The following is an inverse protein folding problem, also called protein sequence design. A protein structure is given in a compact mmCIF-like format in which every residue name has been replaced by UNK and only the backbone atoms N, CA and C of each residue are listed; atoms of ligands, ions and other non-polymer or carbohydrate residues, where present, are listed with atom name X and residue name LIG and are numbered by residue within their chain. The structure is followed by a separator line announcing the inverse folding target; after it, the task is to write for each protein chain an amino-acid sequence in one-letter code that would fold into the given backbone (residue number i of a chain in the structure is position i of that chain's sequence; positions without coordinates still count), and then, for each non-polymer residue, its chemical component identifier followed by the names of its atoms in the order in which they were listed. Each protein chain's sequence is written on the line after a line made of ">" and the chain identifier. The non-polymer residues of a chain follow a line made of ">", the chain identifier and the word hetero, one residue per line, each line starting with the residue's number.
data_IF_495063859900
#
_entry.id   IF_495063859900
#
_cell.length_a   1.000
_cell.length_b   1.000
_cell.length_c   1.000
_cell.angle_alpha   90.00
_cell.angle_beta   90.00
_cell.angle_gamma   90.00
#
_symmetry.space_group_name_H-M   'P 1'
#
loop_
_entity.id
_entity.type
_entity.pdbx_description
1 polymer ?
#
# COMPACT_ATOMS: atom_id res chain seq x y z
N UNK A 1 0.84 -24.94 -21.03
CA UNK A 1 -0.81 -25.01 -20.41
C UNK A 1 -0.95 -23.99 -19.62
N UNK A 2 -1.97 -23.47 -19.96
CA UNK A 2 -2.30 -22.25 -19.23
C UNK A 2 -2.88 -22.81 -17.71
N UNK A 3 -2.18 -21.66 -16.85
CA UNK A 3 -2.52 -22.67 -15.50
C UNK A 3 -4.54 -22.50 -15.15
N UNK A 4 -4.98 -23.50 -14.69
CA UNK A 4 -6.41 -23.03 -14.69
C UNK A 4 -7.03 -21.87 -13.77
N UNK A 5 -7.36 -21.29 -14.51
CA UNK A 5 -8.72 -20.13 -13.72
C UNK A 5 -8.98 -20.08 -12.16
N UNK A 6 -8.07 -19.70 -11.51
CA UNK A 6 -8.29 -19.12 -10.23
C UNK A 6 -9.90 -18.85 -9.75
N UNK A 7 -10.39 -20.19 -9.18
CA UNK A 7 -12.11 -20.36 -8.61
C UNK A 7 -12.05 -19.97 -7.24
N UNK A 8 -13.14 -19.38 -6.85
CA UNK A 8 -13.04 -19.30 -5.48
C UNK A 8 -14.57 -19.99 -5.27
N UNK A 9 -14.80 -20.32 -4.04
CA UNK A 9 -16.09 -20.74 -3.62
C UNK A 9 -16.94 -19.59 -3.36
N UNK A 10 -18.27 -19.93 -3.47
CA UNK A 10 -19.42 -18.68 -4.00
C UNK A 10 -19.57 -17.54 -2.55
N UNK A 11 -19.23 -17.70 -1.31
CA UNK A 11 -18.58 -17.01 -0.33
C UNK A 11 -17.09 -17.31 0.55
N UNK A 12 -15.98 -16.94 -0.56
CA UNK A 12 -14.83 -17.75 0.58
C UNK A 12 -14.37 -16.24 1.93
N UNK A 13 -13.74 -17.29 2.48
CA UNK A 13 -12.88 -16.69 3.64
C UNK A 13 -12.26 -15.68 3.09
N UNK A 14 -11.60 -14.75 3.45
CA UNK A 14 -11.09 -13.59 3.34
C UNK A 14 -10.26 -13.07 4.34
N UNK A 15 -8.96 -12.84 4.49
CA UNK A 15 -8.56 -12.90 5.20
C UNK A 15 -7.30 -11.41 5.18
N UNK A 16 -7.37 -10.54 6.27
CA UNK A 16 -6.88 -8.66 5.87
C UNK A 16 -5.53 -8.96 7.01
N UNK A 17 -4.43 -9.30 6.59
CA UNK A 17 -3.35 -9.22 7.62
C UNK A 17 -3.08 -7.32 7.51
N UNK A 18 -2.86 -7.11 8.59
CA UNK A 18 -2.77 -5.63 9.57
C UNK A 18 -4.16 -5.25 8.96
N UNK A 19 -5.27 -4.93 9.92
CA UNK A 19 -6.38 -3.86 9.77
C UNK A 19 -5.93 -2.77 10.82
N UNK A 20 -5.07 -1.87 10.04
CA UNK A 20 -4.52 -0.66 9.94
C UNK A 20 -6.19 0.15 9.55
N UNK A 21 -6.29 1.57 9.54
CA UNK A 21 -7.16 2.09 9.04
C UNK A 21 -7.46 1.80 7.51
N UNK A 22 -6.73 1.30 6.55
CA UNK A 22 -7.12 0.74 4.98
C UNK A 22 -6.99 -0.54 5.64
N UNK A 23 -6.74 -1.10 6.00
CA UNK A 23 -6.91 -2.35 6.36
C UNK A 23 -8.70 -3.22 6.63
N UNK A 24 -8.93 -2.21 7.71
CA UNK A 24 -10.07 -2.05 7.86
C UNK A 24 -11.23 -1.77 7.24
N UNK A 25 -11.08 -1.03 6.23
CA UNK A 25 -12.10 -0.01 4.99
C UNK A 25 -11.97 -1.56 4.25
N UNK A 26 -10.59 -1.59 3.21
CA UNK A 26 -10.65 -2.95 2.81
C UNK A 26 -11.25 -4.18 3.03
N UNK A 27 -11.34 -4.82 4.56
CA UNK A 27 -12.33 -5.80 4.97
C UNK A 27 -13.21 -5.78 5.21
N UNK A 28 -13.74 -4.30 5.52
CA UNK A 28 -15.29 -3.98 5.95
C UNK A 28 -16.16 -3.87 3.83
N UNK A 29 -15.34 -3.18 3.12
CA UNK A 29 -15.65 -3.48 1.72
C UNK A 29 -16.00 -4.81 0.91
N UNK A 30 -15.38 -6.07 1.83
CA UNK A 30 -15.19 -7.28 0.95
C UNK A 30 -16.33 -8.19 1.84
N UNK A 31 -17.12 -8.02 2.86
CA UNK A 31 -18.08 -8.37 3.29
C UNK A 31 -19.15 -8.76 2.75
N UNK A 32 -19.63 -7.92 1.91
CA UNK A 32 -20.89 -8.42 0.99
C UNK A 32 -20.40 -9.94 0.31
N UNK A 33 -19.57 -9.80 -0.16
CA UNK A 33 -19.04 -11.34 -1.15
C UNK A 33 -18.29 -11.79 -0.50
N UNK A 34 -17.94 -12.02 1.02
CA UNK A 34 -17.25 -12.79 2.02
C UNK A 34 -17.74 -13.52 2.54
N UNK A 35 -17.66 -15.00 2.63
CA UNK A 35 -18.28 -15.99 3.66
C UNK A 35 -17.95 -15.86 4.92
N UNK A 36 -16.86 -15.04 5.14
CA UNK A 36 -16.31 -14.51 6.69
C UNK A 36 -15.10 -13.77 6.38
N UNK A 37 -14.57 -12.04 7.20
CA UNK A 37 -13.56 -11.56 6.91
C UNK A 37 -12.88 -12.04 8.36
N UNK A 38 -11.85 -12.29 8.04
CA UNK A 38 -10.53 -12.70 9.36
C UNK A 38 -9.39 -11.96 9.63
N UNK A 39 -8.94 -11.69 10.40
CA UNK A 39 -8.21 -10.63 10.55
C UNK A 39 -6.78 -11.44 12.09
N UNK A 40 -5.36 -11.63 11.88
CA UNK A 40 -4.52 -12.06 12.79
C UNK A 40 -5.01 -11.42 14.04
N UNK A 41 -5.27 -11.62 15.44
CA UNK A 41 -4.92 -10.74 16.48
C UNK A 41 -3.78 -10.44 17.57
N UNK A 42 -3.01 -11.56 16.99
CA UNK A 42 -1.56 -11.88 18.32
C UNK A 42 -0.63 -10.42 17.86
N UNK A 43 -0.60 -9.78 18.83
CA UNK A 43 0.82 -8.93 19.12
C UNK A 43 0.44 -7.45 18.43
N UNK A 44 -0.93 -7.07 17.96
CA UNK A 44 -1.85 -6.02 17.28
C UNK A 44 -2.02 -4.94 18.60
N UNK A 45 -1.87 -3.60 18.54
CA UNK A 45 -2.16 -2.72 19.53
C UNK A 45 -3.82 -2.65 19.70
N UNK A 46 -4.42 -1.98 20.32
CA UNK A 46 -5.81 -2.13 21.28
C UNK A 46 -6.31 -0.73 19.88
N UNK A 47 -5.72 0.00 19.27
CA UNK A 47 -6.07 0.70 18.27
C UNK A 47 -6.55 0.19 17.06
N UNK A 48 -5.46 -1.24 17.05
CA UNK A 48 -5.52 -2.10 15.53
C UNK A 48 -7.02 -2.93 15.72
N UNK A 49 -6.94 -3.69 17.11
CA UNK A 49 -8.21 -4.52 17.24
C UNK A 49 -9.30 -3.77 17.31
N UNK A 50 -9.29 -2.72 17.97
CA UNK A 50 -10.63 -1.57 17.63
C UNK A 50 -11.73 -1.12 16.40
N UNK A 51 -10.61 -0.76 15.43
CA UNK A 51 -10.62 -0.89 13.98
C UNK A 51 -11.27 -1.80 13.24
N UNK A 52 -10.64 -3.38 13.90
CA UNK A 52 -10.97 -4.52 12.98
C UNK A 52 -12.52 -4.83 13.77
N UNK A 53 -12.87 -4.63 15.05
CA UNK A 53 -14.10 -4.72 15.27
C UNK A 53 -15.19 -3.61 15.14
N UNK A 54 -14.73 -2.48 14.62
CA UNK A 54 -16.06 -1.35 14.09
C UNK A 54 -15.81 -1.83 12.53
N UNK A 55 -15.01 -2.69 12.17
CA UNK A 55 -14.97 -3.40 10.40
C UNK A 55 -16.06 -4.64 10.50
N UNK A 56 -16.64 -4.94 11.84
CA UNK A 56 -17.06 -6.45 11.78
C UNK A 56 -16.05 -7.47 11.90
N UNK A 57 -14.87 -7.37 11.72
CA UNK A 57 -13.65 -8.62 11.36
C UNK A 57 -13.67 -9.44 12.31
N UNK A 58 -13.72 -10.92 11.98
CA UNK A 58 -13.28 -11.85 12.66
C UNK A 58 -11.78 -12.29 13.13
N UNK A 59 -11.80 -12.00 14.19
CA UNK A 59 -10.33 -12.46 14.87
C UNK A 59 -9.97 -13.88 15.13
N UNK A 60 -8.93 -14.15 14.49
CA UNK A 60 -8.18 -15.12 14.64
C UNK A 60 -6.88 -15.20 15.16
N UNK A 61 -6.23 -16.27 16.28
CA UNK A 61 -5.08 -15.72 16.74
C UNK A 61 -4.11 -15.32 16.27
N UNK A 62 -3.52 -15.89 15.23
CA UNK A 62 -2.25 -15.47 14.08
C UNK A 62 -2.05 -15.56 12.71
N UNK A 63 -1.51 -15.07 12.14
CA UNK A 63 -1.25 -14.93 10.81
C UNK A 63 -1.18 -16.39 10.49
N UNK A 64 -0.70 -17.85 10.40
CA UNK A 64 -0.88 -18.74 10.23
C UNK A 64 -1.99 -19.48 10.06
N UNK A 65 -2.81 -19.20 11.32
CA UNK A 65 -4.33 -19.55 11.33
C UNK A 65 -5.01 -19.06 10.27
N UNK A 66 -4.85 -17.56 9.98
CA UNK A 66 -5.19 -16.56 8.75
C UNK A 66 -5.42 -17.33 7.68
N UNK A 67 -3.71 -17.44 7.22
CA UNK A 67 -3.33 -18.17 6.32
C UNK A 67 -3.87 -19.61 5.69
N UNK A 68 -4.04 -20.35 6.90
CA UNK A 68 -4.56 -21.57 7.00
C UNK A 68 -6.37 -21.75 6.36
N UNK A 69 -7.05 -20.82 6.78
CA UNK A 69 -8.68 -20.72 6.74
C UNK A 69 -8.63 -19.67 5.35
N UNK A 70 -7.66 -18.68 4.69
CA UNK A 70 -8.18 -18.04 3.85
C UNK A 70 -8.34 -18.86 2.46
N UNK A 71 -9.00 -18.16 1.68
CA UNK A 71 -9.48 -18.71 0.36
C UNK A 71 -8.55 -17.51 -0.39
N UNK A 72 -8.57 -15.89 0.11
CA UNK A 72 -7.88 -14.69 -0.29
C UNK A 72 -7.60 -13.95 0.72
N UNK A 73 -5.97 -13.85 0.43
CA UNK A 73 -5.31 -12.82 1.49
C UNK A 73 -5.02 -11.33 1.04
N UNK A 74 -5.46 -10.76 2.08
CA UNK A 74 -5.06 -9.15 1.09
C UNK A 74 -3.91 -9.27 2.37
N UNK A 75 -2.69 -8.47 2.08
CA UNK A 75 -1.46 -7.96 2.84
C UNK A 75 -1.62 -6.15 2.54
N UNK A 76 -1.76 -5.92 3.57
CA UNK A 76 -1.96 -4.47 4.08
C UNK A 76 -1.03 -3.74 5.18
N UNK A 77 0.48 -4.38 5.43
CA UNK A 77 0.97 -3.44 6.51
C UNK A 77 2.18 -2.66 5.83
N UNK A 78 2.88 -2.23 6.52
CA UNK A 78 4.05 -1.08 6.96
C UNK A 78 4.72 -1.53 6.02
N UNK A 79 5.28 -0.55 4.63
CA UNK A 79 6.54 -1.59 3.46
C UNK A 79 7.65 -2.52 4.35
N UNK A 80 8.60 -2.37 5.32
CA UNK A 80 9.25 -3.13 5.78
C UNK A 80 9.11 -4.26 6.18
N UNK A 81 7.63 -4.57 6.36
CA UNK A 81 7.03 -5.87 7.25
C UNK A 81 6.58 -6.53 6.26
N UNK A 82 6.32 -6.18 5.10
CA UNK A 82 5.79 -7.02 3.93
C UNK A 82 6.05 -8.32 3.35
N UNK A 83 7.99 -9.09 3.49
CA UNK A 83 8.64 -10.03 3.01
C UNK A 83 8.42 -10.34 4.20
N UNK A 84 8.25 -10.04 5.56
CA UNK A 84 8.05 -11.09 6.63
C UNK A 84 6.92 -11.69 6.65
N UNK A 85 5.71 -10.87 6.53
CA UNK A 85 4.32 -11.85 6.59
C UNK A 85 4.30 -11.98 5.65
N UNK A 86 4.55 -12.14 4.18
CA UNK A 86 4.51 -13.61 3.25
C UNK A 86 5.55 -14.60 3.93
N UNK A 87 6.60 -14.80 4.30
CA UNK A 87 7.15 -15.71 4.68
C UNK A 87 6.51 -16.62 5.62
N UNK A 88 5.90 -15.87 6.63
CA UNK A 88 4.79 -16.53 7.35
C UNK A 88 3.51 -16.46 7.04
N UNK A 89 3.10 -16.51 5.99
CA UNK A 89 2.02 -16.92 5.63
C UNK A 89 2.45 -17.97 4.03
N UNK A 90 3.58 -17.87 3.79
CA UNK A 90 4.35 -19.29 2.74
C UNK A 90 4.26 -20.51 4.03
N UNK A 91 4.81 -20.44 5.14
CA UNK A 91 5.05 -21.35 5.76
C UNK A 91 4.03 -21.73 6.55
N UNK A 92 3.18 -21.26 6.65
CA UNK A 92 1.48 -21.57 6.82
C UNK A 92 1.03 -22.42 6.29
N UNK A 93 1.53 -22.11 4.42
CA UNK A 93 0.77 -22.46 3.53
C UNK A 93 1.01 -24.32 3.44
N UNK A 94 2.33 -24.49 3.91
CA UNK A 94 3.22 -25.94 3.22
C UNK A 94 2.43 -26.89 2.92
N UNK A 95 1.25 -27.37 4.04
CA UNK A 95 0.75 -28.68 4.07
C UNK A 95 -0.76 -28.27 2.90
N UNK A 96 -0.65 -26.76 2.63
CA UNK A 96 -2.13 -26.86 1.37
C UNK A 96 -1.66 -27.28 0.31
N UNK A 97 -3.11 -27.99 -0.03
CA UNK A 97 -2.99 -28.35 -1.66
C UNK A 97 -3.48 -27.67 -2.49
N UNK A 98 -4.74 -26.71 -1.71
CA UNK A 98 -4.87 -25.50 -2.58
C UNK A 98 -4.54 -24.39 -2.90
N UNK A 99 -4.14 -23.40 -3.25
CA UNK A 99 -3.77 -22.16 -3.62
C UNK A 99 -4.50 -20.88 -3.65
N UNK A 100 -4.59 -20.31 -2.38
CA UNK A 100 -5.08 -19.07 -1.83
C UNK A 100 -4.60 -17.90 -2.83
N UNK A 101 -5.24 -17.02 -3.03
CA UNK A 101 -4.94 -15.66 -3.97
C UNK A 101 -4.32 -14.79 -2.80
N UNK A 102 -3.26 -14.07 -2.97
CA UNK A 102 -2.57 -13.24 -2.34
C UNK A 102 -2.40 -11.97 -2.89
N UNK A 103 -3.12 -11.23 -2.49
CA UNK A 103 -3.27 -9.86 -2.81
C UNK A 103 -2.04 -8.99 -2.25
N UNK A 104 -1.36 -8.64 -2.62
CA UNK A 104 -0.29 -8.05 -1.90
C UNK A 104 -0.40 -6.57 -2.48
N UNK A 105 -0.82 -5.30 -1.52
CA UNK A 105 -1.67 -4.16 -1.29
C UNK A 105 -0.42 -3.28 -0.62
N UNK A 106 0.37 -3.79 -0.15
CA UNK A 106 1.73 -2.73 0.42
C UNK A 106 2.25 -2.11 -0.22
N UNK A 107 2.39 -0.86 -0.07
CA UNK A 107 3.08 0.01 -0.75
C UNK A 107 4.38 -0.06 -1.22
N UNK A 108 4.80 -1.35 -2.15
CA UNK A 108 6.02 -1.77 -2.29
C UNK A 108 6.63 -1.48 -3.58
N UNK A 109 7.81 -1.60 -4.11
CA UNK A 109 8.23 -1.51 -5.67
C UNK A 109 8.15 -2.64 -6.44
N UNK A 110 7.99 -2.65 -7.08
CA UNK A 110 7.59 -3.94 -7.96
C UNK A 110 8.62 -4.89 -8.58
N UNK A 111 9.83 -4.85 -7.83
CA UNK A 111 10.59 -5.99 -7.62
C UNK A 111 10.45 -6.38 -6.29
N UNK A 112 10.25 -5.70 -5.23
CA UNK A 112 9.95 -6.53 -3.99
C UNK A 112 8.30 -7.26 -3.88
N UNK A 113 7.15 -6.91 -4.83
CA UNK A 113 6.09 -7.81 -5.47
C UNK A 113 6.80 -9.18 -5.66
N UNK A 114 7.22 -9.16 -6.78
CA UNK A 114 7.97 -10.09 -7.52
C UNK A 114 8.85 -11.05 -6.92
N UNK A 115 9.74 -10.38 -5.41
CA UNK A 115 10.22 -11.43 -3.91
C UNK A 115 9.32 -12.04 -3.84
N UNK A 116 8.18 -11.38 -3.54
CA UNK A 116 7.21 -12.13 -2.56
C UNK A 116 6.48 -13.41 -3.62
N UNK A 117 6.13 -12.90 -4.70
CA UNK A 117 5.50 -13.76 -5.52
C UNK A 117 6.65 -15.11 -5.75
N UNK A 118 7.83 -14.95 -5.88
CA UNK A 118 9.11 -16.02 -5.83
C UNK A 118 8.69 -16.61 -4.44
N UNK A 119 8.99 -16.17 -3.59
CA UNK A 119 8.61 -16.03 -2.19
C UNK A 119 7.74 -17.22 -2.20
N UNK A 120 6.90 -16.72 -2.66
CA UNK A 120 5.37 -17.97 -2.17
C UNK A 120 5.13 -18.98 -3.36
N UNK A 121 5.84 -18.94 -4.01
CA UNK A 121 6.04 -19.72 -5.74
C UNK A 121 5.01 -20.33 -5.64
N UNK A 122 4.61 -21.67 -5.64
CA UNK A 122 3.37 -22.39 -6.09
C UNK A 122 2.28 -22.68 -4.60
N UNK A 123 2.80 -22.30 -3.52
CA UNK A 123 1.59 -22.21 -2.59
C UNK A 123 0.99 -21.03 -2.54
N UNK A 124 1.02 -20.08 -3.51
CA UNK A 124 0.00 -18.80 -3.35
C UNK A 124 0.05 -18.26 -4.85
N UNK A 125 -1.31 -17.88 -5.48
CA UNK A 125 -1.17 -16.97 -6.41
C UNK A 125 -1.01 -15.56 -5.90
N UNK A 126 0.00 -14.89 -6.22
CA UNK A 126 0.56 -13.52 -6.18
C UNK A 126 -0.38 -12.77 -6.96
N UNK A 127 -1.49 -11.63 -6.57
CA UNK A 127 -1.67 -10.30 -7.25
C UNK A 127 -1.25 -9.18 -7.07
N UNK A 128 -0.75 -8.70 -7.41
CA UNK A 128 -0.31 -7.29 -7.40
C UNK A 128 -1.38 -6.08 -7.37
N UNK A 129 -1.17 -5.18 -6.24
CA UNK A 129 -2.22 -4.20 -5.72
C UNK A 129 -1.34 -3.44 -5.01
N UNK A 130 -2.31 -1.56 -5.93
CA UNK A 130 -2.21 -0.36 -5.52
C UNK A 130 -3.47 -0.07 -5.05
N UNK A 131 -3.28 0.85 -4.10
CA UNK A 131 -4.34 1.73 -2.95
C UNK A 131 -3.86 3.06 -3.55
N UNK A 132 -4.91 3.44 -4.27
CA UNK A 132 -4.62 5.46 -4.63
C UNK A 132 -5.89 5.90 -3.74
N UNK A 133 -5.81 6.73 -2.54
CA UNK A 133 -6.38 6.78 -1.79
C UNK A 133 -6.76 7.04 -0.81
N UNK A 134 -7.28 7.59 0.45
CA UNK A 134 -7.62 7.24 1.49
C UNK A 134 -7.95 6.08 2.10
N UNK A 135 -8.86 5.97 3.13
CA UNK A 135 -10.40 4.37 3.60
C UNK A 135 -10.96 4.89 3.07
N UNK A 136 -11.32 4.41 2.33
CA UNK A 136 -12.67 4.69 1.55
C UNK A 136 -14.13 3.82 2.60
N UNK A 137 -14.71 4.35 2.76
CA UNK A 137 -16.49 4.12 2.99
C UNK A 137 -17.40 4.57 2.02
N UNK A 138 -16.93 5.54 1.72
CA UNK A 138 -18.31 5.53 0.37
C UNK A 138 -17.48 5.74 -0.71
N UNK A 139 -18.22 5.57 -2.07
CA UNK A 139 -17.52 5.36 -3.89
C UNK A 139 -16.95 6.75 -3.97
N UNK A 140 -15.65 6.79 -4.69
CA UNK A 140 -15.22 8.14 -5.24
C UNK A 140 -14.06 8.25 -5.07
N UNK A 141 -13.43 7.91 -4.24
CA UNK A 141 -11.95 8.64 -3.09
C UNK A 141 -10.62 7.76 -3.34
N UNK A 142 -11.32 6.27 -3.55
CA UNK A 142 -10.17 5.08 -3.54
C UNK A 142 -10.15 4.12 -4.89
N UNK A 143 -9.32 3.97 -5.63
CA UNK A 143 -9.07 3.50 -7.02
C UNK A 143 -7.69 1.99 -5.88
N UNK A 144 -8.52 0.91 -6.14
CA UNK A 144 -7.10 -0.18 -6.04
C UNK A 144 -7.42 -0.90 -7.33
N UNK A 145 -5.45 -0.30 -7.64
CA UNK A 145 -5.42 -1.23 -9.19
C UNK A 145 -4.53 -2.69 -8.88
N UNK A 146 -4.81 -2.94 -10.04
CA UNK A 146 -4.61 -4.97 -9.63
C UNK A 146 -3.88 -5.22 -11.03
N UNK A 147 -2.63 -5.79 -10.54
CA UNK A 147 -2.05 -6.44 -11.86
C UNK A 147 -2.01 -7.93 -11.33
N UNK A 148 -1.25 -8.51 -12.46
CA UNK A 148 -1.24 -10.38 -12.23
C UNK A 148 -2.12 -11.14 -12.18
N UNK A 149 -1.89 -12.68 -12.46
CA UNK A 149 -2.69 -13.51 -11.53
C UNK A 149 -3.45 -13.41 -10.98
N UNK A 150 -4.55 -13.81 -11.40
CA UNK A 150 -5.99 -13.66 -10.59
C UNK A 150 -6.96 -12.12 -10.27
N UNK A 151 -6.05 -11.16 -10.56
CA UNK A 151 -6.29 -9.86 -11.05
C UNK A 151 -8.02 -9.52 -10.88
N UNK A 152 -8.42 -10.29 -12.23
CA UNK A 152 -10.13 -10.17 -12.28
C UNK A 152 -10.68 -10.90 -10.99
N UNK A 153 -10.12 -11.83 -10.56
CA UNK A 153 -10.92 -12.73 -9.69
C UNK A 153 -10.93 -11.49 -8.38
N UNK A 154 -9.79 -10.60 -8.21
CA UNK A 154 -9.73 -10.12 -7.10
C UNK A 154 -10.74 -8.54 -7.14
N UNK A 155 -10.68 -8.14 -8.48
CA UNK A 155 -11.58 -6.93 -8.66
C UNK A 155 -12.93 -7.45 -8.58
N UNK A 156 -13.48 -8.47 -9.17
CA UNK A 156 -14.82 -8.95 -8.62
C UNK A 156 -15.28 -9.03 -7.09
N UNK A 157 -14.39 -9.56 -6.14
CA UNK A 157 -14.67 -8.84 -4.94
C UNK A 157 -15.29 -7.38 -4.23
N UNK A 158 -15.00 -6.78 -5.06
CA UNK A 158 -14.81 -5.38 -5.12
C UNK A 158 -15.98 -4.67 -5.49
N UNK A 159 -16.75 -5.63 -6.27
CA UNK A 159 -17.89 -4.98 -7.43
C UNK A 159 -19.03 -4.74 -6.52
N UNK A 160 -19.63 -3.67 -6.38
CA UNK A 160 -20.70 -2.81 -5.18
C UNK A 160 -20.25 -2.28 -4.19
N UNK A 161 -18.62 -2.39 -3.79
CA UNK A 161 -18.30 -1.59 -2.84
C UNK A 161 -17.44 -0.47 -2.79
N UNK A 162 -17.16 0.50 -1.79
CA UNK A 162 -16.96 1.65 -1.82
C UNK A 162 -15.06 1.76 -2.79
N UNK A 163 -15.00 0.57 -2.99
CA UNK A 163 -13.13 0.99 -3.77
C UNK A 163 -13.40 0.59 -5.39
N UNK A 164 -13.09 1.13 -5.81
CA UNK A 164 -13.61 1.37 -7.56
C UNK A 164 -11.58 0.44 -7.94
N UNK A 165 -12.45 -0.87 -7.61
CA UNK A 165 -11.33 -2.22 -8.37
C UNK A 165 -11.04 -1.92 -9.95
N UNK A 166 -9.88 -1.99 -10.28
CA UNK A 166 -9.44 -1.37 -11.54
C UNK A 166 -8.27 -2.53 -11.99
N UNK A 167 -8.54 -3.44 -13.21
CA UNK A 167 -6.98 -4.10 -13.48
C UNK A 167 -6.59 -3.44 -14.58
N UNK A 168 -5.34 -3.50 -14.43
CA UNK A 168 -4.26 -3.03 -15.40
C UNK A 168 -3.77 -4.36 -16.37
N UNK A 169 -3.48 -5.50 -16.21
CA UNK A 169 -3.07 -6.75 -16.56
C UNK A 169 -3.06 -8.06 -15.89
N UNK A 170 -3.09 -9.33 -16.54
CA UNK A 170 -3.69 -10.50 -15.79
C UNK A 170 -2.92 -11.22 -16.12
N UNK A 171 -1.55 -11.24 -16.66
CA UNK A 171 -0.36 -12.45 -16.80
C UNK A 171 0.40 -12.42 -15.66
N UNK A 172 1.18 -13.28 -15.62
CA UNK A 172 2.56 -13.73 -14.21
C UNK A 172 2.80 -12.78 -14.71
N UNK A 173 3.80 -12.22 -15.68
CA UNK A 173 4.82 -10.71 -16.21
C UNK A 173 4.16 -9.61 -16.08
N UNK A 174 2.88 -9.36 -15.43
CA UNK A 174 2.21 -8.59 -15.14
C UNK A 174 2.24 -7.92 -13.38
N UNK A 175 3.07 -8.94 -12.66
CA UNK A 175 3.64 -8.72 -11.51
C UNK A 175 4.13 -7.77 -11.08
N UNK A 176 3.79 -6.31 -10.40
CA UNK A 176 4.43 -5.07 -10.19
C UNK A 176 4.32 -3.98 -11.27
N UNK A 177 3.07 -4.27 -12.02
CA UNK A 177 2.57 -3.42 -13.24
C UNK A 177 2.11 -2.51 -11.99
N UNK A 178 0.96 -2.95 -11.12
CA UNK A 178 0.15 -2.34 -10.20
C UNK A 178 1.33 -1.38 -9.28
N UNK A 179 2.15 -1.86 -8.54
CA UNK A 179 3.16 -1.20 -8.30
C UNK A 179 3.72 0.11 -8.80
N UNK A 180 4.28 -0.71 -9.69
CA UNK A 180 4.83 0.69 -10.66
C UNK A 180 4.18 2.04 -11.09
N UNK A 181 2.79 2.02 -11.06
CA UNK A 181 1.70 2.84 -11.26
C UNK A 181 1.42 3.84 -9.86
N UNK A 182 1.38 3.14 -8.95
CA UNK A 182 2.10 3.53 -7.55
C UNK A 182 3.10 4.44 -7.31
N UNK A 183 4.49 3.29 -8.04
CA UNK A 183 5.88 4.13 -7.52
C UNK A 183 5.79 5.57 -8.53
N UNK A 184 5.05 5.66 -9.61
CA UNK A 184 4.73 7.05 -10.45
C UNK A 184 4.03 7.81 -9.32
N UNK A 185 2.75 7.50 -8.98
CA UNK A 185 1.66 8.53 -8.33
C UNK A 185 2.75 8.71 -7.16
N UNK A 186 3.70 8.21 -6.62
CA UNK A 186 4.04 8.66 -5.40
C UNK A 186 5.30 9.69 -5.83
N UNK A 187 5.51 9.75 -6.92
CA UNK A 187 6.32 10.89 -7.48
C UNK A 187 5.68 12.40 -7.25
N UNK A 188 4.76 12.52 -7.80
CA UNK A 188 3.78 13.42 -7.66
C UNK A 188 2.97 13.64 -6.08
N UNK A 189 2.58 12.48 -5.83
CA UNK A 189 1.64 12.84 -4.63
C UNK A 189 2.53 13.41 -3.66
N UNK A 190 3.69 12.87 -3.08
CA UNK A 190 4.92 13.15 -2.24
C UNK A 190 6.04 13.43 -2.23
N UNK A 191 6.68 13.30 -3.47
CA UNK A 191 7.69 13.72 -3.62
C UNK A 191 7.90 15.26 -4.09
N UNK A 192 7.22 15.29 -5.00
CA UNK A 192 6.94 16.73 -5.30
C UNK A 192 7.01 18.19 -4.34
N UNK A 193 5.73 17.36 -3.68
CA UNK A 193 5.50 18.57 -2.21
C UNK A 193 6.70 18.56 -1.40
N UNK A 194 7.55 17.81 -0.74
CA UNK A 194 8.93 18.15 -0.29
C UNK A 194 9.64 18.41 -0.68
N UNK A 195 9.75 19.40 -2.06
CA UNK A 195 10.96 20.42 -2.63
C UNK A 195 10.06 21.52 -1.89
N UNK A 196 9.10 22.04 -1.31
CA UNK A 196 8.95 23.16 -0.59
C UNK A 196 9.47 23.21 0.77
N UNK A 197 9.83 22.21 1.32
CA UNK A 197 10.29 21.73 2.38
C UNK A 197 11.82 22.04 2.14
N UNK A 198 12.18 21.56 1.00
CA UNK A 198 14.09 21.83 0.71
C UNK A 198 13.84 23.09 0.54
N UNK A 199 13.34 24.02 -0.11
CA UNK A 199 13.43 25.33 -0.39
C UNK A 199 13.54 26.49 0.77
N UNK A 200 12.58 26.23 1.89
CA UNK A 200 12.25 26.68 2.94
C UNK A 200 13.50 26.53 3.76
N UNK A 201 14.23 25.20 3.91
CA UNK A 201 15.22 24.88 4.65
C UNK A 201 16.71 25.39 4.13
N UNK A 202 17.14 25.25 2.48
CA UNK A 202 17.55 26.04 2.04
C UNK A 202 17.35 27.79 2.26
N UNK A 203 16.27 28.03 2.41
CA UNK A 203 16.84 29.82 1.65
C UNK A 203 16.69 30.35 3.18
N UNK A 204 16.25 29.46 4.38
CA UNK A 204 16.56 30.06 5.64
C UNK A 204 18.39 29.79 5.96
N UNK A 205 19.15 28.73 5.76
CA UNK A 205 20.54 28.67 5.49
C UNK A 205 21.27 29.65 4.89
N UNK A 206 20.32 30.07 3.50
CA UNK A 206 21.20 31.23 3.01
C UNK A 206 20.99 32.50 3.51
N UNK A 207 19.49 32.79 4.29
CA UNK A 207 19.19 33.74 5.02
C UNK A 207 18.67 34.74 4.44
N UNK A 208 18.11 34.18 3.17
CA UNK A 208 17.04 34.60 2.18
C UNK A 208 15.99 34.80 1.77
N UNK A 209 14.95 34.16 3.12
CA UNK A 209 13.53 33.69 3.56
C UNK A 209 12.43 34.42 2.95
N UNK A 210 12.49 36.34 3.49
CA UNK A 210 11.78 37.15 3.48
C UNK A 210 12.08 37.76 1.47
N UNK A 211 13.30 37.29 1.09
CA UNK A 211 13.45 37.94 -0.27
C UNK A 211 12.80 36.87 -1.05
N UNK A 212 13.26 35.76 -0.86
CA UNK A 212 12.86 34.26 -1.51
C UNK A 212 11.49 34.23 -1.34
N UNK A 213 10.59 34.75 -0.30
CA UNK A 213 9.07 34.79 -0.10
C UNK A 213 8.26 35.50 -1.03
N UNK A 214 9.11 36.92 -1.14
CA UNK A 214 8.49 38.24 -1.65
C UNK A 214 8.42 37.81 -3.57
N UNK A 215 9.58 36.95 -3.86
CA UNK A 215 9.81 36.55 -4.96
C UNK A 215 8.80 35.58 -5.80
N UNK A 216 8.18 34.67 -5.28
CA UNK A 216 7.47 33.87 -5.29
C UNK A 216 5.96 34.67 -5.05
N UNK A 217 6.03 35.31 -4.36
CA UNK A 217 4.65 36.12 -4.40
C UNK A 217 4.73 36.59 -5.28
N UNK A 218 5.46 38.08 -5.83
CA UNK A 218 5.54 37.96 -7.26
C UNK A 218 5.27 37.79 -8.47
N UNK A 219 5.66 36.35 -7.99
CA UNK A 219 5.73 35.10 -9.26
C UNK A 219 4.57 34.42 -9.54
N UNK A 220 3.54 34.64 -8.40
CA UNK A 220 2.06 34.17 -8.23
C UNK A 220 2.08 32.65 -7.95
N UNK A 221 3.92 32.49 -7.48
CA UNK A 221 3.42 30.86 -6.77
C UNK A 221 2.57 30.81 -5.67
N UNK A 222 2.07 29.58 -5.72
CA UNK A 222 0.95 28.97 -4.91
C UNK A 222 1.51 28.61 -3.46
N UNK A 223 2.75 28.94 -3.26
CA UNK A 223 3.95 28.49 -2.19
C UNK A 223 3.19 28.83 -0.50
N UNK A 224 2.72 29.97 -0.01
CA UNK A 224 2.15 29.14 1.50
C UNK A 224 1.69 28.22 1.60
N UNK A 225 0.26 27.99 0.46
CA UNK A 225 -0.52 27.23 1.07
C UNK A 225 0.15 25.98 0.80
N UNK A 226 0.45 25.55 -0.80
CA UNK A 226 1.38 24.12 -0.61
C UNK A 226 2.74 24.29 0.57
N UNK A 227 3.11 24.82 1.45
CA UNK A 227 3.79 24.47 2.25
C UNK A 227 3.28 23.96 3.62
N UNK A 228 2.37 25.13 3.85
CA UNK A 228 1.60 24.45 5.02
C UNK A 228 1.25 23.24 5.16
N UNK A 229 0.54 22.55 3.55
CA UNK A 229 0.14 21.52 3.38
C UNK A 229 1.02 20.29 3.51
N UNK A 230 2.24 20.39 2.97
CA UNK A 230 3.25 19.43 2.64
C UNK A 230 3.50 19.27 4.62
N UNK A 231 3.55 20.81 5.29
CA UNK A 231 4.19 20.56 7.00
C UNK A 231 2.85 19.75 7.51
N UNK A 232 1.92 20.35 7.24
CA UNK A 232 1.03 19.60 8.07
C UNK A 232 0.87 17.92 7.92
N UNK A 233 1.23 17.59 6.80
CA UNK A 233 1.35 15.88 6.39
C UNK A 233 2.21 15.38 6.77
N UNK A 234 3.56 15.93 6.66
CA UNK A 234 4.90 15.60 7.20
C UNK A 234 4.83 15.04 8.74
N UNK A 235 4.00 15.99 9.12
CA UNK A 235 3.95 15.68 10.83
C UNK A 235 3.26 14.64 11.38
N UNK A 236 1.76 14.37 10.26
CA UNK A 236 1.19 13.92 10.79
C UNK A 236 1.11 11.94 10.34
N UNK A 237 2.22 12.01 9.28
CA UNK A 237 1.87 10.82 8.48
C UNK A 237 3.76 10.47 7.72
N UNK A 238 4.37 11.42 8.12
CA UNK A 238 6.41 11.42 8.26
C UNK A 238 6.88 9.87 8.11
N UNK A 239 6.91 9.57 9.09
CA UNK A 239 7.97 8.05 9.66
C UNK A 239 7.27 6.52 8.32
N UNK A 240 5.50 7.08 7.81
CA UNK A 240 5.29 6.20 7.02
C UNK A 240 5.50 6.55 5.70
N UNK A 241 5.63 7.99 5.19
CA UNK A 241 5.94 8.20 3.77
C UNK A 241 6.96 8.35 3.77
N UNK A 242 7.96 8.27 4.38
CA UNK A 242 9.93 7.95 4.27
C UNK A 242 9.95 6.43 3.85
N UNK A 243 9.70 5.66 4.21
CA UNK A 243 9.55 4.14 3.70
C UNK A 243 9.31 4.16 2.59
N UNK A 244 7.90 5.24 2.02
CA UNK A 244 6.86 4.43 1.07
C UNK A 244 7.94 5.74 -0.24
N UNK A 245 8.53 6.05 0.19
CA UNK A 245 9.53 7.11 -0.63
C UNK A 245 10.46 6.53 -0.58
N UNK A 246 11.33 5.54 -0.17
CA UNK A 246 12.46 4.52 -0.44
C UNK A 246 12.24 3.14 -1.11
N UNK A 247 10.87 3.16 -1.13
CA UNK A 247 10.36 1.64 -2.12
C UNK A 247 9.92 2.72 -3.57
N UNK A 248 9.42 3.90 -3.82
CA UNK A 248 9.28 4.37 -4.83
C UNK A 248 10.68 4.88 -5.08
N UNK A 249 11.82 4.92 -4.64
CA UNK A 249 13.07 5.55 -4.97
C UNK A 249 13.73 4.00 -5.79
N UNK A 250 13.83 2.96 -5.11
CA UNK A 250 14.11 1.51 -5.42
C UNK A 250 13.35 0.94 -6.92
N UNK A 251 12.12 1.24 -7.01
CA UNK A 251 11.19 1.20 -8.32
C UNK A 251 12.05 1.87 -9.28
N UNK A 252 12.21 3.13 -9.11
CA UNK A 252 12.81 4.16 -10.39
C UNK A 252 14.18 3.68 -10.62
N UNK A 253 15.21 3.33 -9.47
CA UNK A 253 16.48 2.92 -9.69
C UNK A 253 16.57 1.53 -10.43
N UNK A 254 15.40 0.29 -10.53
CA UNK A 254 15.74 -0.30 -10.87
C UNK A 254 14.93 -0.61 -12.55
N UNK A 255 14.58 0.70 -13.11
CA UNK A 255 14.52 0.58 -14.48
C UNK A 255 15.33 2.25 -15.32
N UNK A 256 16.06 2.47 -14.69
CA UNK A 256 17.55 3.50 -15.03
C UNK A 256 16.95 5.06 -14.83
N UNK A 257 15.39 5.22 -13.68
CA UNK A 257 15.04 6.69 -13.62
C UNK A 257 15.81 6.98 -12.81
N UNK A 258 16.26 8.42 -12.36
CA UNK A 258 16.81 9.04 -12.02
C UNK A 258 16.11 8.72 -10.06
N UNK A 259 16.37 8.49 -9.24
CA UNK A 259 15.95 7.90 -7.47
C UNK A 259 16.02 9.18 -7.21
N UNK A 260 16.96 10.10 -6.97
CA UNK A 260 17.28 10.86 -6.00
C UNK A 260 15.98 11.83 -5.71
N UNK A 261 15.37 12.23 -5.99
CA UNK A 261 13.95 12.70 -5.60
C UNK A 261 13.63 12.11 -4.59
N UNK A 262 12.59 10.76 -4.68
CA UNK A 262 12.19 10.08 -3.90
C UNK A 262 13.25 9.50 -2.75
N UNK A 263 14.57 10.12 -3.17
CA UNK A 263 15.61 9.59 -1.30
C UNK A 263 15.78 10.57 -0.80
N UNK A 264 15.52 12.43 -1.11
CA UNK A 264 15.66 13.33 -0.77
C UNK A 264 14.48 13.44 -0.33
N UNK A 265 13.61 12.98 -0.98
CA UNK A 265 11.92 13.33 0.19
C UNK A 265 11.62 12.50 1.16
N UNK A 266 12.31 11.14 1.12
CA UNK A 266 12.26 10.04 2.40
C UNK A 266 13.52 10.91 3.34
N UNK A 267 14.30 11.26 3.00
CA UNK A 267 15.18 12.15 4.52
C UNK A 267 14.24 13.33 4.79
N UNK A 268 13.36 14.24 3.96
CA UNK A 268 12.88 15.03 4.32
C UNK A 268 11.66 14.85 5.15
N UNK A 269 10.94 13.29 5.37
CA UNK A 269 10.21 13.37 5.88
C UNK A 269 10.14 13.27 7.37
N UNK A 270 11.76 12.15 7.38
CA UNK A 270 12.80 11.74 8.19
C UNK A 270 12.42 12.82 9.36
N UNK A 271 13.24 14.13 9.20
CA UNK A 271 13.66 15.43 9.70
C UNK A 271 12.49 15.85 10.38
N UNK A 272 11.44 16.02 9.46
CA UNK A 272 10.38 16.44 9.62
C UNK A 272 9.40 15.63 11.13
N UNK A 273 9.49 14.44 10.87
CA UNK A 273 9.09 13.65 12.12
C UNK A 273 10.05 13.61 13.24
N UNK A 274 10.85 13.47 13.02
CA UNK A 274 12.08 13.76 14.44
C UNK A 274 12.47 15.28 15.17
N UNK A 275 11.96 16.74 14.43
CA UNK A 275 11.88 17.63 14.66
C UNK A 275 10.56 18.34 15.17
N UNK A 276 9.61 17.38 15.83
CA UNK A 276 8.16 17.81 16.36
C UNK A 276 8.51 17.83 17.96
#
# INVERSE_FOLDING_TARGET
>A
MAPPALSLPPRPVIGILHPGAMGAAIGSALKPRAGAVVWADAGRSHATAKRAELADLVAVPDVAELARRSHVIVSICPPHAAREVAGLVGAALADRTDRPLYVEANAIAPDSVRGIATLLGDRATVCDGAVIGPPAWDRGTTVLWLSGPGADTAAALFEGSPFDARVLATGPADVGTASGLKACFALQSKALPTLWLALEEAAARFGVTEALHGELDRTGSAYAGALADVRATAAAKGWRWAGEMEEAADALAAIGVPDGFSRAAAELYRRASDGG
#
